data_IF_192363843139
#
_entry.id   IF_192363843139
#
_cell.length_a   1.000
_cell.length_b   1.000
_cell.length_c   1.000
_cell.angle_alpha   90.00
_cell.angle_beta   90.00
_cell.angle_gamma   90.00
#
_symmetry.space_group_name_H-M   'P 1'
#
loop_
_entity.id
_entity.type
_entity.pdbx_description
1 polymer ?
#
# COMPACT_ATOMS: atom_id res chain seq x y z
N UNK A 1 -12.72 1.62 -29.48
CA UNK A 1 -13.71 1.38 -28.81
C UNK A 1 -14.62 0.67 -30.27
N UNK A 2 -14.61 0.86 -31.75
CA UNK A 2 -15.47 0.31 -32.20
C UNK A 2 -15.79 -1.15 -32.84
N UNK A 3 -14.69 -1.92 -31.81
CA UNK A 3 -14.77 -3.50 -32.08
C UNK A 3 -15.29 -4.25 -30.42
N UNK A 4 -14.88 -3.47 -29.42
CA UNK A 4 -15.69 -4.03 -28.15
C UNK A 4 -17.08 -3.30 -27.91
N UNK A 5 -17.31 -2.46 -28.62
CA UNK A 5 -19.37 -2.39 -28.40
C UNK A 5 -19.78 -3.56 -29.69
N UNK A 6 -19.35 -3.56 -30.29
CA UNK A 6 -19.58 -4.65 -31.37
C UNK A 6 -20.15 -6.08 -30.88
N UNK A 7 -18.51 -6.47 -30.00
CA UNK A 7 -18.59 -7.54 -28.91
C UNK A 7 -19.87 -7.83 -28.28
N UNK A 8 -20.07 -6.53 -27.44
CA UNK A 8 -21.17 -6.86 -26.27
C UNK A 8 -22.26 -6.90 -27.08
N UNK A 9 -22.54 -6.36 -27.93
CA UNK A 9 -23.93 -6.25 -28.16
C UNK A 9 -24.32 -7.94 -28.88
N UNK A 10 -22.94 -7.97 -29.90
CA UNK A 10 -23.56 -9.85 -30.46
C UNK A 10 -23.88 -10.52 -29.24
N UNK A 11 -23.25 -10.75 -28.03
CA UNK A 11 -23.29 -11.38 -26.84
C UNK A 11 -25.18 -11.12 -26.59
N UNK A 12 -25.62 -10.28 -26.68
CA UNK A 12 -27.21 -9.64 -26.42
C UNK A 12 -26.98 -9.12 -25.31
N UNK A 13 -26.03 -8.13 -25.28
CA UNK A 13 -25.93 -7.16 -23.79
C UNK A 13 -25.64 -5.80 -24.66
N UNK A 14 -26.82 -4.72 -24.05
CA UNK A 14 -26.81 -3.64 -24.01
C UNK A 14 -26.15 -2.38 -22.88
N UNK A 15 -25.40 -1.68 -23.30
CA UNK A 15 -24.63 -1.05 -22.45
C UNK A 15 -25.37 0.50 -22.18
N UNK A 16 -26.02 0.42 -21.01
CA UNK A 16 -26.41 1.50 -20.50
C UNK A 16 -25.47 2.85 -20.29
N UNK A 17 -23.80 2.60 -20.30
CA UNK A 17 -22.93 3.51 -19.88
C UNK A 17 -21.64 3.08 -20.61
N UNK A 18 -21.45 4.08 -20.51
CA UNK A 18 -20.20 3.71 -21.73
C UNK A 18 -18.85 4.66 -20.68
N UNK A 19 -17.52 4.22 -20.54
CA UNK A 19 -16.66 4.62 -19.66
C UNK A 19 -15.42 4.89 -20.85
N UNK A 20 -14.97 5.87 -21.53
CA UNK A 20 -13.65 6.32 -21.91
C UNK A 20 -12.67 6.20 -21.51
N UNK A 21 -12.00 5.53 -21.12
CA UNK A 21 -10.49 5.69 -20.96
C UNK A 21 -9.89 6.87 -21.81
N UNK A 22 -9.14 7.86 -21.94
CA UNK A 22 -8.28 8.37 -22.41
C UNK A 22 -6.81 8.67 -21.67
N UNK A 23 -5.98 9.43 -22.54
CA UNK A 23 -4.89 10.23 -21.91
C UNK A 23 -5.50 11.92 -21.69
N UNK A 24 -6.08 11.91 -22.61
CA UNK A 24 -6.46 13.73 -22.82
C UNK A 24 -7.93 13.87 -22.45
N UNK A 25 -9.07 14.88 -22.37
CA UNK A 25 -10.17 14.79 -22.37
C UNK A 25 -10.47 14.74 -24.05
N UNK A 26 -11.77 14.07 -23.82
CA UNK A 26 -12.57 13.73 -25.29
C UNK A 26 -12.82 14.77 -25.12
N UNK A 27 -13.01 15.23 -26.43
CA UNK A 27 -13.45 15.82 -27.50
C UNK A 27 -14.41 15.67 -28.07
N UNK A 28 -16.19 16.43 -28.32
CA UNK A 28 -17.39 16.70 -28.41
C UNK A 28 -17.27 16.11 -29.50
N UNK A 29 -16.39 16.20 -30.93
CA UNK A 29 -16.45 15.61 -32.21
C UNK A 29 -16.31 13.52 -32.21
N UNK A 30 -15.38 13.51 -30.91
CA UNK A 30 -14.80 12.30 -30.76
C UNK A 30 -16.23 11.28 -30.14
N UNK A 31 -17.14 12.45 -29.10
CA UNK A 31 -18.41 12.02 -28.52
C UNK A 31 -19.09 11.55 -29.59
N UNK A 32 -19.67 12.10 -30.28
CA UNK A 32 -20.67 12.48 -31.29
C UNK A 32 -20.38 10.88 -32.23
N UNK A 33 -19.13 11.18 -32.65
CA UNK A 33 -18.91 9.65 -33.72
C UNK A 33 -18.61 8.20 -32.45
N UNK A 34 -18.58 8.03 -31.39
CA UNK A 34 -18.63 7.41 -30.43
C UNK A 34 -20.33 6.82 -30.16
N UNK A 35 -21.18 8.00 -30.03
CA UNK A 35 -23.12 7.69 -30.27
C UNK A 35 -23.31 7.19 -31.23
N UNK A 36 -23.00 7.61 -32.38
CA UNK A 36 -23.25 6.82 -33.84
C UNK A 36 -22.94 5.84 -34.21
N UNK A 37 -21.60 5.26 -33.87
CA UNK A 37 -21.67 3.67 -33.82
C UNK A 37 -21.82 2.93 -32.36
N UNK A 38 -22.12 3.41 -31.50
CA UNK A 38 -22.89 3.12 -29.93
C UNK A 38 -23.84 2.91 -30.17
N UNK A 39 -25.07 3.84 -30.60
CA UNK A 39 -26.30 3.94 -30.86
C UNK A 39 -26.59 3.95 -29.47
N UNK A 40 -26.09 4.81 -28.59
CA UNK A 40 -26.46 5.42 -27.17
C UNK A 40 -26.14 6.94 -27.42
N UNK A 41 -26.56 7.21 -25.88
CA UNK A 41 -26.88 8.74 -26.48
C UNK A 41 -25.83 9.74 -25.62
N UNK A 42 -25.39 10.88 -26.18
CA UNK A 42 -24.11 11.22 -25.80
C UNK A 42 -23.89 11.64 -24.17
N UNK A 43 -25.41 11.79 -23.26
CA UNK A 43 -25.33 11.83 -21.78
C UNK A 43 -24.39 10.00 -21.11
N UNK A 44 -24.62 9.36 -21.64
CA UNK A 44 -24.24 7.89 -21.08
C UNK A 44 -23.09 7.41 -21.64
N UNK A 45 -21.78 8.65 -22.67
CA UNK A 45 -20.53 8.53 -22.57
C UNK A 45 -19.69 9.06 -21.34
N UNK A 46 -19.04 8.75 -20.47
CA UNK A 46 -18.00 9.59 -19.69
C UNK A 46 -16.51 9.31 -20.02
N UNK A 47 -16.24 10.59 -20.29
CA UNK A 47 -14.74 10.83 -20.29
C UNK A 47 -13.65 10.71 -19.29
N UNK A 48 -12.95 9.86 -19.16
CA UNK A 48 -11.69 9.80 -18.00
C UNK A 48 -10.87 9.98 -18.49
N UNK A 49 -10.23 11.21 -18.25
CA UNK A 49 -9.09 11.30 -18.88
C UNK A 49 -7.60 10.84 -17.79
N UNK A 50 -6.71 10.58 -17.79
CA UNK A 50 -5.61 10.99 -16.82
C UNK A 50 -5.59 11.64 -15.90
N UNK A 51 -5.68 11.11 -14.89
CA UNK A 51 -5.63 12.46 -13.32
C UNK A 51 -4.15 12.54 -12.97
N UNK A 52 -3.70 13.58 -12.51
CA UNK A 52 -2.40 13.62 -11.56
C UNK A 52 -2.75 12.55 -10.95
N UNK A 53 -3.64 12.48 -10.06
CA UNK A 53 -3.74 11.16 -9.07
C UNK A 53 -4.94 10.31 -8.88
N UNK A 54 -4.58 9.40 -8.80
CA UNK A 54 -5.79 8.44 -8.77
C UNK A 54 -7.40 9.05 -7.79
N UNK A 55 -6.86 9.95 -6.74
CA UNK A 55 -7.92 10.52 -5.77
C UNK A 55 -8.59 11.39 -6.57
N UNK A 56 -8.10 12.25 -7.99
CA UNK A 56 -9.11 13.17 -8.88
C UNK A 56 -10.37 12.13 -9.20
N UNK A 57 -10.27 11.13 -9.08
CA UNK A 57 -11.06 10.22 -10.38
C UNK A 57 -12.86 10.02 -10.24
N UNK A 58 -12.86 10.04 -8.68
CA UNK A 58 -14.28 10.30 -8.25
C UNK A 58 -14.69 11.88 -8.40
N UNK A 59 -13.79 12.93 -8.32
CA UNK A 59 -14.86 14.38 -8.49
C UNK A 59 -14.91 14.47 -9.75
N UNK A 60 -13.91 13.89 -10.63
CA UNK A 60 -13.94 13.93 -12.35
C UNK A 60 -15.09 13.02 -12.71
N UNK A 61 -15.47 12.00 -12.19
CA UNK A 61 -16.91 11.35 -12.08
C UNK A 61 -18.08 11.81 -11.71
N UNK A 62 -18.15 12.40 -10.84
CA UNK A 62 -19.37 13.37 -10.31
C UNK A 62 -19.60 14.86 -11.35
N UNK A 63 -18.57 15.49 -11.72
CA UNK A 63 -18.35 16.72 -12.30
C UNK A 63 -19.23 15.52 -14.02
N UNK A 64 -19.14 14.56 -14.50
CA UNK A 64 -20.14 14.38 -15.44
C UNK A 64 -21.26 13.81 -14.86
N UNK A 65 -21.70 13.51 -13.97
CA UNK A 65 -23.28 13.68 -13.64
C UNK A 65 -23.47 11.93 -13.49
N UNK A 66 -22.24 11.06 -13.45
CA UNK A 66 -22.65 9.52 -13.38
C UNK A 66 -23.51 9.50 -12.24
N UNK A 67 -23.87 10.11 -11.42
CA UNK A 67 -24.17 9.43 -9.73
C UNK A 67 -25.64 9.39 -10.39
N UNK A 68 -26.29 10.58 -10.91
CA UNK A 68 -27.83 11.11 -11.21
C UNK A 68 -27.97 10.17 -12.61
N UNK A 69 -27.05 9.73 -13.34
CA UNK A 69 -27.11 8.94 -14.23
C UNK A 69 -27.60 7.42 -13.93
N UNK A 70 -26.65 6.79 -12.89
CA UNK A 70 -27.50 5.38 -12.32
C UNK A 70 -28.68 5.64 -11.57
N UNK A 71 -28.97 7.08 -10.73
CA UNK A 71 -29.95 6.78 -9.90
C UNK A 71 -31.01 6.68 -10.98
N UNK A 72 -31.17 7.58 -11.79
CA UNK A 72 -31.96 7.11 -13.17
C UNK A 72 -31.89 6.63 -13.90
N UNK A 73 -31.26 5.32 -14.05
CA UNK A 73 -31.21 4.43 -14.32
C UNK A 73 -32.14 2.93 -13.29
N UNK A 74 -31.44 2.91 -12.55
CA UNK A 74 -31.85 1.70 -11.59
C UNK A 74 -33.46 2.10 -10.86
N UNK A 75 -33.73 3.43 -11.38
CA UNK A 75 -34.94 3.72 -10.60
C UNK A 75 -35.11 3.66 -9.14
N UNK A 76 -33.65 4.53 -8.79
CA UNK A 76 -33.20 4.54 -6.91
C UNK A 76 -34.14 5.64 -6.86
N UNK A 77 -34.73 5.76 -5.62
CA UNK A 77 -35.24 6.28 -4.37
C UNK A 77 -34.31 7.54 -3.79
N UNK A 78 -34.12 8.87 -4.57
CA UNK A 78 -33.45 9.83 -4.10
C UNK A 78 -34.03 10.56 -2.89
N UNK A 79 -34.66 10.15 -2.42
CA UNK A 79 -36.06 10.78 -1.29
C UNK A 79 -35.28 10.94 0.24
N UNK A 80 -34.01 10.29 0.23
CA UNK A 80 -33.68 9.92 1.75
C UNK A 80 -31.69 11.52 1.93
N UNK A 81 -32.60 12.66 1.91
CA UNK A 81 -32.08 13.73 2.11
C UNK A 81 -30.95 13.77 3.09
N UNK A 82 -30.96 13.26 4.23
CA UNK A 82 -29.52 12.91 4.85
C UNK A 82 -28.92 12.06 4.17
N UNK A 83 -28.87 10.79 3.64
CA UNK A 83 -27.70 10.16 2.46
C UNK A 83 -27.39 11.23 1.39
N UNK A 84 -28.17 11.79 0.94
CA UNK A 84 -27.88 12.74 -0.55
C UNK A 84 -26.73 14.38 0.79
N UNK A 85 -27.09 14.78 1.85
CA UNK A 85 -26.19 15.56 2.48
C UNK A 85 -25.24 15.16 2.94
N UNK A 86 -24.79 13.74 3.74
CA UNK A 86 -23.82 13.12 3.84
C UNK A 86 -22.99 12.71 2.38
N UNK A 87 -23.68 12.87 1.50
CA UNK A 87 -22.44 12.06 0.06
C UNK A 87 -22.08 13.65 -0.20
N UNK A 88 -22.81 14.89 -0.43
CA UNK A 88 -22.27 15.91 -0.65
C UNK A 88 -21.25 16.25 0.25
N UNK A 89 -21.42 15.96 2.01
CA UNK A 89 -20.52 16.43 2.79
C UNK A 89 -19.14 16.04 2.34
N UNK A 90 -19.26 14.51 2.11
CA UNK A 90 -18.07 13.22 2.03
C UNK A 90 -17.07 13.71 0.79
N UNK A 91 -17.91 14.07 -0.30
CA UNK A 91 -17.23 14.34 -1.42
C UNK A 91 -16.71 15.66 -1.88
N UNK A 92 -17.83 17.02 -0.53
CA UNK A 92 -16.37 18.00 -0.49
C UNK A 92 -15.40 18.12 0.35
N UNK A 93 -15.55 17.24 1.64
CA UNK A 93 -13.70 16.49 2.06
C UNK A 93 -12.84 15.58 1.37
N UNK A 94 -13.76 14.89 0.40
CA UNK A 94 -12.38 13.94 -0.67
C UNK A 94 -11.49 15.07 -2.09
N UNK A 95 -12.87 15.99 -2.37
CA UNK A 95 -12.00 16.98 -2.99
C UNK A 95 -10.97 18.30 -2.19
N UNK A 96 -11.17 18.63 -1.53
CA UNK A 96 -10.39 18.90 -0.11
C UNK A 96 -9.25 17.97 0.20
N UNK A 97 -9.12 17.09 0.37
CA UNK A 97 -8.24 15.83 0.12
C UNK A 97 -7.57 15.92 -1.09
N UNK A 98 -8.12 15.46 -1.91
CA UNK A 98 -7.29 15.58 -2.92
C UNK A 98 -6.38 17.03 -3.81
N UNK A 99 -7.09 18.01 -3.38
CA UNK A 99 -6.19 19.20 -3.45
C UNK A 99 -4.97 19.08 -2.69
N UNK A 100 -5.48 18.95 -1.25
CA UNK A 100 -4.08 18.66 -0.28
C UNK A 100 -3.19 18.08 -0.76
N UNK A 101 -3.47 16.51 -1.21
CA UNK A 101 -2.22 15.75 -1.64
C UNK A 101 -1.58 16.48 -2.34
N UNK A 102 -1.97 17.07 -3.30
CA UNK A 102 -0.80 17.54 -4.44
C UNK A 102 -0.41 18.90 -4.32
N UNK A 103 -0.45 19.27 -2.91
CA UNK A 103 0.64 20.52 -2.58
C UNK A 103 1.63 19.89 -1.59
N UNK A 104 1.64 19.03 -1.26
CA UNK A 104 2.82 18.46 -0.52
C UNK A 104 4.29 18.65 -1.55
N UNK A 105 5.26 19.71 -0.80
CA UNK A 105 6.57 19.73 -1.36
C UNK A 105 7.81 18.98 -0.79
N UNK A 106 7.69 18.35 0.36
CA UNK A 106 8.79 17.61 1.23
C UNK A 106 8.64 15.88 0.60
N UNK A 107 9.52 15.36 0.44
CA UNK A 107 9.82 14.01 -0.12
C UNK A 107 10.52 13.05 0.89
N UNK A 108 9.62 12.32 1.05
CA UNK A 108 10.69 11.14 1.86
C UNK A 108 11.05 9.97 0.28
N UNK A 109 12.79 9.42 0.81
CA UNK A 109 12.85 8.42 -0.09
C UNK A 109 12.92 6.55 0.64
N UNK A 110 11.90 5.98 0.17
CA UNK A 110 12.27 4.88 0.49
C UNK A 110 12.68 3.59 -0.36
N UNK A 111 14.03 2.25 -0.07
CA UNK A 111 14.06 1.41 -0.72
C UNK A 111 13.43 0.67 -0.61
N UNK A 112 12.71 -0.18 -1.87
CA UNK A 112 12.41 -1.65 -1.80
C UNK A 112 13.51 -2.58 -2.08
N UNK A 113 13.85 -3.15 -1.41
CA UNK A 113 14.67 -4.60 -1.67
C UNK A 113 13.49 -5.76 -2.34
N UNK A 114 13.50 -6.37 -3.75
CA UNK A 114 12.13 -7.48 -3.92
C UNK A 114 13.27 -7.77 -5.04
N UNK A 115 12.78 -9.13 -5.59
CA UNK A 115 12.86 -9.96 -6.36
C UNK A 115 12.36 -9.91 -7.76
N UNK A 116 10.80 -9.36 -7.90
CA UNK A 116 10.17 -9.05 -9.22
C UNK A 116 9.81 -7.25 -9.41
N UNK A 117 11.15 -6.84 -9.38
CA UNK A 117 11.38 -5.46 -9.02
C UNK A 117 10.82 -4.72 -10.43
N UNK A 118 11.09 -4.58 -11.28
CA UNK A 118 10.83 -4.95 -12.87
C UNK A 118 9.50 -4.97 -13.00
N UNK A 119 8.59 -5.86 -12.20
CA UNK A 119 7.18 -5.57 -12.61
C UNK A 119 6.46 -5.08 -11.23
N UNK A 120 5.98 -3.76 -11.62
CA UNK A 120 5.49 -2.61 -10.39
C UNK A 120 4.10 -3.64 -9.89
N UNK A 121 3.47 -3.79 -10.42
CA UNK A 121 1.92 -4.85 -10.00
C UNK A 121 2.43 -5.77 -8.83
N UNK A 122 3.78 -6.40 -8.88
CA UNK A 122 4.17 -7.22 -7.92
C UNK A 122 4.08 -6.48 -6.52
N UNK A 123 4.24 -5.14 -6.50
CA UNK A 123 4.36 -4.73 -5.07
C UNK A 123 3.12 -3.23 -5.07
N UNK A 124 1.95 -3.26 -5.83
CA UNK A 124 0.97 -2.40 -5.90
C UNK A 124 0.55 -2.07 -4.73
N UNK A 125 0.46 -3.17 -3.73
CA UNK A 125 -0.58 -2.90 -2.59
C UNK A 125 0.84 -2.22 -1.07
N UNK A 126 1.59 -2.66 -1.63
CA UNK A 126 2.76 -1.74 -0.60
C UNK A 126 3.04 -0.34 -1.58
N UNK A 127 3.36 -0.61 -2.42
CA UNK A 127 3.31 1.17 -3.13
C UNK A 127 2.06 1.94 -2.25
N UNK A 128 0.92 1.61 -2.57
CA UNK A 128 -0.52 2.21 -1.90
C UNK A 128 -0.07 2.47 -0.85
N UNK A 129 0.27 1.56 0.20
CA UNK A 129 0.14 1.36 1.34
C UNK A 129 1.37 2.69 1.81
N UNK A 130 2.30 2.72 1.43
CA UNK A 130 3.28 3.70 1.54
C UNK A 130 2.60 5.45 1.04
N UNK A 131 2.30 5.18 0.13
CA UNK A 131 1.71 6.31 -0.43
C UNK A 131 0.84 6.69 0.22
N UNK A 132 -0.50 6.56 0.60
CA UNK A 132 -1.03 6.86 1.75
C UNK A 132 -0.76 6.98 3.35
N UNK A 133 0.55 6.44 3.71
CA UNK A 133 1.13 6.50 4.95
C UNK A 133 1.34 7.98 4.78
N UNK A 134 2.74 8.25 3.52
CA UNK A 134 3.04 9.62 3.27
C UNK A 134 1.80 10.47 3.27
N UNK A 135 1.10 10.55 2.73
CA UNK A 135 0.10 11.71 2.46
C UNK A 135 -0.67 11.62 3.98
N UNK A 136 -0.83 10.70 4.78
CA UNK A 136 -0.92 11.42 6.18
C UNK A 136 0.00 11.79 6.93
N UNK A 137 1.51 11.68 6.48
CA UNK A 137 2.14 12.61 7.00
C UNK A 137 2.42 13.96 6.47
N UNK A 138 2.03 13.72 5.16
CA UNK A 138 1.87 15.20 4.73
C UNK A 138 3.37 14.89 3.45
N UNK A 139 3.73 13.92 2.96
CA UNK A 139 5.01 14.19 2.28
C UNK A 139 4.01 13.19 1.31
N UNK A 140 5.44 13.57 0.01
CA UNK A 140 5.37 12.69 -1.31
C UNK A 140 6.39 11.73 -0.86
N UNK A 141 6.21 10.32 -1.55
CA UNK A 141 6.95 9.12 -1.49
C UNK A 141 7.71 8.90 -2.56
N UNK A 142 8.84 8.75 -2.58
CA UNK A 142 9.96 8.57 -4.00
C UNK A 142 9.88 6.62 -3.55
N UNK A 143 9.72 5.71 -4.16
CA UNK A 143 10.34 4.58 -3.97
C UNK A 143 11.72 4.63 -4.99
N UNK A 144 12.27 3.68 -4.90
CA UNK A 144 13.89 3.35 -5.40
C UNK A 144 13.70 1.88 -5.39
N UNK A 145 13.83 0.62 -6.44
CA UNK A 145 13.71 0.02 -6.62
C UNK A 145 14.91 -0.90 -6.57
N UNK A 146 15.59 -2.03 -6.19
CA UNK A 146 16.54 -2.29 -5.94
C UNK A 146 16.29 -3.92 -5.99
N UNK A 147 16.93 -4.74 -7.22
CA UNK A 147 16.77 -6.20 -7.26
C UNK A 147 17.77 -6.97 -5.76
N UNK A 148 17.13 -7.61 -5.23
CA UNK A 148 17.79 -8.33 -4.35
C UNK A 148 19.10 -9.26 -4.68
N UNK A 149 19.18 -9.78 -6.05
CA UNK A 149 20.16 -10.52 -6.62
C UNK A 149 21.37 -9.14 -7.08
N UNK A 150 21.57 -8.07 -7.41
CA UNK A 150 22.39 -7.15 -7.29
C UNK A 150 23.02 -6.66 -6.43
N UNK A 151 22.48 -7.20 -5.05
CA UNK A 151 23.18 -6.77 -3.71
C UNK A 151 23.80 -8.20 -3.37
N UNK A 152 23.86 -9.40 -4.17
CA UNK A 152 24.60 -10.58 -3.61
C UNK A 152 26.18 -10.61 -4.69
N UNK A 153 27.12 -10.93 -3.73
CA UNK A 153 28.40 -11.26 -4.55
C UNK A 153 28.38 -12.31 -5.32
N UNK A 154 28.72 -11.52 -6.54
CA UNK A 154 29.00 -12.50 -7.61
C UNK A 154 30.14 -13.40 -7.17
N UNK A 155 30.16 -14.90 -7.22
CA UNK A 155 31.38 -15.37 -6.95
C UNK A 155 31.09 -16.56 -7.79
N UNK A 156 32.35 -17.30 -9.12
CA UNK A 156 32.05 -17.93 -10.14
C UNK A 156 31.23 -18.90 -10.13
N UNK A 157 31.74 -19.77 -8.90
CA UNK A 157 30.67 -21.07 -8.66
C UNK A 157 29.50 -21.03 -8.50
N UNK A 158 28.62 -19.71 -8.58
CA UNK A 158 26.87 -19.06 -8.51
C UNK A 158 26.71 -19.40 -10.47
N UNK A 159 27.67 -19.30 -11.07
CA UNK A 159 27.32 -18.94 -12.81
C UNK A 159 26.57 -20.32 -12.58
N UNK A 160 27.19 -21.69 -12.50
CA UNK A 160 26.80 -23.03 -12.72
C UNK A 160 25.56 -23.25 -12.18
N UNK A 161 24.99 -23.12 -11.29
CA UNK A 161 24.07 -23.06 -10.61
C UNK A 161 22.50 -22.54 -10.52
N UNK A 162 22.47 -21.53 -11.84
CA UNK A 162 21.37 -20.99 -12.12
C UNK A 162 20.18 -22.02 -12.30
N UNK A 163 20.02 -22.88 -11.69
CA UNK A 163 18.81 -23.51 -12.05
C UNK A 163 17.79 -22.80 -10.80
N UNK A 164 16.21 -22.87 -11.19
CA UNK A 164 15.69 -22.41 -10.38
C UNK A 164 15.27 -22.63 -8.65
N UNK A 165 16.16 -23.03 -7.92
CA UNK A 165 15.92 -23.32 -6.40
C UNK A 165 16.76 -22.78 -5.65
N UNK A 166 17.61 -21.90 -5.86
CA UNK A 166 17.93 -21.42 -4.59
C UNK A 166 17.86 -20.21 -4.21
N UNK A 167 16.74 -19.55 -3.68
CA UNK A 167 15.60 -18.31 -3.35
C UNK A 167 16.68 -17.39 -3.08
N UNK A 168 17.37 -16.69 -4.29
CA UNK A 168 18.48 -15.32 -3.41
C UNK A 168 17.78 -14.39 -2.57
N UNK A 169 17.77 -15.31 -1.65
CA UNK A 169 17.54 -14.54 -0.19
C UNK A 169 18.95 -13.55 0.70
N UNK A 170 19.85 -14.23 0.25
CA UNK A 170 21.04 -13.35 0.94
C UNK A 170 21.17 -11.90 -0.13
N UNK A 171 20.38 -11.41 -0.53
CA UNK A 171 20.76 -10.05 -0.93
C UNK A 171 19.98 -9.35 0.14
N UNK A 172 18.87 -10.01 0.51
CA UNK A 172 17.96 -9.47 1.20
C UNK A 172 18.42 -9.54 3.07
N UNK A 173 19.21 -10.28 3.20
CA UNK A 173 19.69 -10.83 4.65
C UNK A 173 20.66 -9.64 4.80
N UNK A 174 21.74 -9.50 3.48
CA UNK A 174 22.58 -8.20 3.58
C UNK A 174 22.06 -6.67 3.12
N UNK A 175 20.94 -6.68 2.98
CA UNK A 175 20.08 -5.65 3.35
C UNK A 175 19.44 -4.62 4.53
N UNK A 176 18.94 -6.55 4.87
CA UNK A 176 18.60 -5.96 6.79
C UNK A 176 19.82 -5.92 7.63
N UNK A 177 20.81 -6.40 7.54
CA UNK A 177 22.50 -6.29 8.07
C UNK A 177 22.52 -4.93 7.34
N UNK A 178 22.88 -3.99 6.49
CA UNK A 178 22.83 -2.39 6.73
C UNK A 178 22.27 -1.76 6.92
N UNK A 179 20.73 -2.00 6.99
CA UNK A 179 19.76 -1.40 8.17
C UNK A 179 19.92 -1.53 9.13
N UNK A 180 20.35 -2.52 9.78
CA UNK A 180 20.61 -2.61 11.45
C UNK A 180 21.88 -2.16 11.31
N UNK A 181 23.01 -2.17 10.96
CA UNK A 181 24.12 -1.64 11.28
C UNK A 181 24.01 -0.30 11.03
N UNK A 182 23.72 0.37 10.11
CA UNK A 182 23.68 2.19 9.89
C UNK A 182 22.27 2.33 10.34
N UNK A 183 21.53 1.94 11.67
CA UNK A 183 20.34 2.10 11.97
C UNK A 183 18.97 2.94 11.32
N UNK A 184 19.11 2.29 10.03
CA UNK A 184 17.61 2.70 9.19
C UNK A 184 16.74 2.20 9.63
N UNK A 185 15.51 2.35 9.72
CA UNK A 185 14.19 2.14 9.89
C UNK A 185 13.76 0.99 8.85
N UNK A 186 13.39 0.05 9.22
CA UNK A 186 12.83 -0.92 7.83
C UNK A 186 11.65 -1.67 8.06
N UNK A 187 11.00 -2.09 7.30
CA UNK A 187 9.85 -2.79 7.12
C UNK A 187 9.99 -4.39 6.91
N UNK A 188 9.36 -5.09 7.18
CA UNK A 188 9.03 -6.34 6.08
C UNK A 188 7.61 -6.80 6.13
N UNK A 189 7.19 -6.89 5.04
CA UNK A 189 5.76 -7.55 4.55
C UNK A 189 6.21 -9.09 4.68
N UNK A 190 5.67 -10.27 5.63
CA UNK A 190 5.57 -11.51 5.55
C UNK A 190 4.25 -12.05 5.19
N UNK A 191 4.50 -12.91 4.32
CA UNK A 191 3.67 -14.28 3.97
C UNK A 191 4.16 -15.37 4.29
N UNK A 192 4.06 -16.10 4.72
CA UNK A 192 5.04 -17.55 5.32
C UNK A 192 3.79 -18.80 5.50
N UNK A 193 4.38 -19.66 5.30
CA UNK A 193 4.15 -21.16 5.74
C UNK A 193 5.08 -21.75 6.60
N UNK A 194 6.62 -21.11 6.31
CA UNK A 194 7.90 -21.74 7.11
C UNK A 194 7.64 -20.74 8.65
N UNK A 195 7.89 -21.31 9.72
CA UNK A 195 7.75 -20.79 10.97
C UNK A 195 8.96 -21.15 11.47
N UNK A 196 9.70 -20.37 12.83
CA UNK A 196 10.82 -20.53 13.01
C UNK A 196 10.96 -21.64 13.82
N UNK A 197 12.14 -22.84 13.98
CA UNK A 197 12.53 -23.83 14.92
C UNK A 197 12.11 -23.32 16.40
N UNK A 198 11.46 -24.48 17.47
CA UNK A 198 11.90 -23.90 18.64
C UNK A 198 13.07 -24.03 19.15
N UNK A 199 13.31 -24.83 18.98
CA UNK A 199 14.75 -25.31 19.62
C UNK A 199 15.72 -24.57 18.92
N UNK A 200 15.96 -23.21 18.37
CA UNK A 200 17.04 -22.27 18.14
C UNK A 200 16.40 -20.79 18.46
N UNK A 201 15.62 -20.94 19.20
CA UNK A 201 15.07 -19.85 20.01
C UNK A 201 16.10 -18.95 21.23
N UNK A 202 16.40 -20.11 21.89
CA UNK A 202 17.01 -20.08 22.97
C UNK A 202 18.50 -18.78 22.56
N UNK A 203 19.30 -19.96 21.48
CA UNK A 203 20.47 -19.52 20.74
C UNK A 203 20.19 -17.89 20.30
N UNK A 204 19.16 -17.75 19.63
CA UNK A 204 19.14 -16.66 19.37
C UNK A 204 18.59 -15.20 20.05
N UNK A 205 18.01 -15.43 21.05
CA UNK A 205 17.82 -14.70 21.85
C UNK A 205 18.58 -14.57 22.57
N UNK A 206 19.79 -15.58 23.07
CA UNK A 206 21.12 -15.14 23.71
C UNK A 206 21.96 -14.31 22.62
N UNK A 207 21.93 -14.23 21.80
CA UNK A 207 22.29 -13.40 20.23
C UNK A 207 21.96 -12.12 20.39
N UNK A 208 20.70 -11.74 21.43
CA UNK A 208 19.86 -10.77 21.61
C UNK A 208 18.75 -10.44 20.51
N UNK A 209 18.08 -11.23 19.97
CA UNK A 209 17.14 -11.01 19.35
C UNK A 209 15.60 -11.41 20.16
N UNK A 210 15.09 -10.06 20.46
CA UNK A 210 13.70 -10.43 21.22
C UNK A 210 12.61 -11.14 20.15
N UNK A 211 12.24 -12.11 21.11
CA UNK A 211 10.45 -12.94 20.67
C UNK A 211 9.02 -12.02 20.93
N UNK A 212 8.71 -10.95 20.66
CA UNK A 212 7.85 -9.96 21.24
C UNK A 212 6.20 -10.90 21.44
N UNK A 213 6.27 -11.65 20.00
CA UNK A 213 5.11 -12.22 19.74
C UNK A 213 5.37 -13.73 19.05
N UNK A 214 4.69 -14.69 20.19
CA UNK A 214 4.42 -16.23 19.74
C UNK A 214 3.47 -16.85 19.95
N UNK A 215 2.75 -17.67 18.65
CA UNK A 215 1.79 -18.12 18.21
C UNK A 215 1.23 -18.96 19.50
N UNK A 216 -0.21 -19.32 20.01
CA UNK A 216 -0.92 -19.48 21.07
C UNK A 216 -0.37 -21.37 21.04
N UNK A 217 -0.10 -21.85 20.10
CA UNK A 217 0.66 -23.74 20.39
C UNK A 217 2.03 -23.92 20.98
N UNK A 218 2.53 -22.84 21.14
CA UNK A 218 4.12 -22.78 21.79
C UNK A 218 3.76 -22.53 23.14
N UNK A 219 3.16 -23.13 23.76
CA UNK A 219 2.45 -23.64 25.32
C UNK A 219 3.49 -24.72 25.76
N UNK A 220 5.02 -24.82 25.48
CA UNK A 220 5.34 -26.21 26.28
C UNK A 220 6.87 -25.34 26.45
N UNK A 221 7.38 -24.88 27.02
CA UNK A 221 8.47 -24.49 28.13
C UNK A 221 8.33 -23.63 29.00
N UNK A 222 7.60 -23.79 30.07
CA UNK A 222 7.97 -23.30 31.49
C UNK A 222 9.02 -22.24 31.95
N UNK A 223 10.42 -22.52 31.22
CA UNK A 223 11.24 -21.46 31.18
C UNK A 223 11.00 -20.11 30.49
N UNK A 224 10.64 -20.16 29.58
CA UNK A 224 10.44 -19.19 28.30
C UNK A 224 8.60 -18.15 29.29
N UNK A 225 7.89 -19.19 29.90
CA UNK A 225 6.60 -17.96 30.83
C UNK A 225 7.34 -17.54 31.51
N UNK A 226 8.28 -17.84 32.56
CA UNK A 226 8.60 -17.40 33.78
C UNK A 226 9.57 -15.61 33.33
N UNK A 227 10.61 -16.05 32.20
CA UNK A 227 11.01 -14.82 31.56
C UNK A 227 9.58 -13.84 30.47
N UNK A 228 8.99 -14.13 30.03
CA UNK A 228 7.82 -13.76 29.73
C UNK A 228 7.28 -12.77 30.52
N UNK A 229 6.31 -12.88 31.75
CA UNK A 229 5.51 -12.32 32.89
C UNK A 229 6.76 -10.98 33.37
N UNK A 230 8.21 -11.22 33.12
CA UNK A 230 8.99 -10.34 34.38
C UNK A 230 8.73 -9.30 32.92
N UNK A 231 9.18 -9.68 31.91
CA UNK A 231 9.99 -8.83 30.97
C UNK A 231 8.36 -7.81 30.41
N UNK A 232 7.40 -8.62 30.72
CA UNK A 232 6.11 -7.98 30.17
C UNK A 232 5.49 -6.87 31.09
N UNK A 233 6.09 -7.31 32.72
CA UNK A 233 5.40 -6.78 33.52
C UNK A 233 6.43 -5.62 33.39
N UNK A 234 7.44 -5.25 34.02
CA UNK A 234 8.64 -4.62 33.43
C UNK A 234 8.21 -3.75 32.62
N UNK A 235 7.52 -3.47 31.14
CA UNK A 235 7.44 -3.10 30.25
C UNK A 235 5.89 -1.93 30.65
N UNK A 236 4.76 -3.07 31.35
CA UNK A 236 3.81 -2.24 32.15
C UNK A 236 4.05 -1.49 33.06
N UNK A 237 4.68 -2.08 34.15
CA UNK A 237 5.67 -1.34 34.99
C UNK A 237 6.19 0.10 34.51
N UNK A 238 6.78 -0.23 33.80
CA UNK A 238 7.60 1.19 32.68
C UNK A 238 6.33 1.96 32.25
N UNK A 239 5.59 1.42 31.52
CA UNK A 239 4.37 2.57 31.27
C UNK A 239 3.42 3.34 32.19
N UNK A 240 2.93 2.32 33.32
CA UNK A 240 2.29 3.19 34.19
C UNK A 240 2.98 3.94 35.43
N UNK A 241 4.09 3.55 35.69
CA UNK A 241 4.85 4.37 36.66
C UNK A 241 5.22 6.14 35.60
N UNK A 242 5.45 6.08 34.57
CA UNK A 242 5.61 7.25 33.68
C UNK A 242 4.05 7.83 33.42
N UNK A 243 3.53 8.66 34.10
CA UNK A 243 2.85 9.42 34.51
C UNK A 243 3.30 10.38 33.20
N UNK A 244 2.43 10.74 32.18
CA UNK A 244 2.31 11.55 31.16
C UNK A 244 3.49 12.44 30.91
N UNK A 245 5.06 12.36 30.60
CA UNK A 245 5.27 13.29 29.46
C UNK A 245 6.55 12.79 28.57
N UNK A 246 7.31 11.87 29.16
CA UNK A 246 8.83 11.62 28.24
C UNK A 246 9.15 10.53 28.11
N UNK A 247 7.90 9.87 27.30
CA UNK A 247 8.38 8.46 26.42
C UNK A 247 9.34 8.77 25.57
N UNK A 248 9.59 10.11 24.71
CA UNK A 248 10.26 10.17 23.87
C UNK A 248 11.93 10.31 24.28
N UNK A 249 12.00 10.66 25.83
CA UNK A 249 13.53 11.23 26.73
C UNK A 249 13.93 9.99 27.17
N UNK A 250 12.92 9.25 27.95
CA UNK A 250 13.37 8.26 28.04
C UNK A 250 14.05 6.94 26.37
N UNK A 251 13.76 7.45 25.77
CA UNK A 251 14.11 6.45 24.43
C UNK A 251 15.49 7.36 24.06
N UNK A 252 15.57 8.73 24.26
CA UNK A 252 16.95 9.89 23.81
C UNK A 252 17.88 8.82 25.28
N UNK A 253 17.55 9.08 26.73
CA UNK A 253 18.12 8.66 27.25
C UNK A 253 19.31 7.14 27.17
N UNK A 254 18.12 6.23 26.72
CA UNK A 254 18.79 4.65 26.68
C UNK A 254 19.73 4.73 25.11
N UNK A 255 19.38 5.38 23.93
CA UNK A 255 19.83 6.02 22.92
C UNK A 255 21.58 6.48 23.45
N UNK A 256 21.63 7.58 24.33
CA UNK A 256 22.78 8.01 24.68
C UNK A 256 23.69 7.56 25.93
N UNK A 257 23.44 6.03 26.47
CA UNK A 257 24.38 5.54 27.04
C UNK A 257 24.84 4.16 26.28
N UNK A 258 24.86 4.35 24.99
CA UNK A 258 25.57 3.03 23.59
C UNK A 258 26.91 4.37 23.26
N UNK A 259 26.92 5.47 23.60
CA UNK A 259 27.91 6.15 22.75
C UNK A 259 29.24 6.80 24.18
N UNK A 260 29.34 5.83 24.59
CA UNK A 260 30.98 5.61 25.65
C UNK A 260 31.66 4.63 25.36
#
# INVERSE_FOLDING_TARGET
MSNNGGIIRAAGLTPDLIICRSENKLTDNLKNKICQFGLIDSKQIIGVYDCKNIIHVPSLLQKHGIIELIEKRLCLDSSNKLAITAGVTNMFQWFKFANIVDTFTETINIVLVGKYVQIEDAYASINKALKHAATHAKRNVKINYIQSQDLEIETEEKIKKSGFGKRRVEGKILACQYARENKVPFLKRHRHRYEVKPTIVSKLSEAGLLFVGIGVDNSSNTYINKKKTLSANNLIKMTTSSHSESLLQTINEICSISSA
#
